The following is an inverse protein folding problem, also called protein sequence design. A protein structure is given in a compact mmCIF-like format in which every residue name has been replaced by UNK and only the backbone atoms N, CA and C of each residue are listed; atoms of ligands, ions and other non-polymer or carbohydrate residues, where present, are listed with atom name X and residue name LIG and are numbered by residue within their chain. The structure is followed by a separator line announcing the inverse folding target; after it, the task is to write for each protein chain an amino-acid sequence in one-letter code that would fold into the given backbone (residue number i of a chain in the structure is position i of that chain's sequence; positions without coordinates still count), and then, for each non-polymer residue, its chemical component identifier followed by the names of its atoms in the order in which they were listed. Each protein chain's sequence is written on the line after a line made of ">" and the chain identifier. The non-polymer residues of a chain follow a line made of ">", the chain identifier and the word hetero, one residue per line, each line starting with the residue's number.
data_IF_795369928738
#
_entry.id   IF_795369928738
#
_cell.length_a   1.000
_cell.length_b   1.000
_cell.length_c   1.000
_cell.angle_alpha   90.00
_cell.angle_beta   90.00
_cell.angle_gamma   90.00
#
_symmetry.space_group_name_H-M   'P 1'
#
loop_
_entity.id
_entity.type
_entity.pdbx_description
1 polymer ?
#
# COMPACT_ATOMS: atom_id res chain seq x y z
N UNK A 1 -12.47 21.07 4.92
CA UNK A 1 -11.10 20.19 4.40
C UNK A 1 -11.06 20.13 3.27
N UNK A 2 -10.95 21.31 2.47
CA UNK A 2 -11.12 21.11 0.40
C UNK A 2 -10.19 21.66 -0.34
N UNK A 3 -8.86 21.89 0.46
CA UNK A 3 -8.14 22.98 -0.62
C UNK A 3 -7.22 22.82 -0.67
N UNK A 4 -6.41 21.70 0.39
CA UNK A 4 -4.69 21.14 -0.12
C UNK A 4 -4.76 20.43 -1.68
N UNK A 5 -6.09 19.33 -1.90
CA UNK A 5 -6.22 18.37 -3.12
C UNK A 5 -5.81 19.44 -4.54
N UNK A 6 -6.67 20.33 -4.68
CA UNK A 6 -6.73 20.94 -5.99
C UNK A 6 -5.37 21.33 -6.45
N UNK A 7 -4.47 21.77 -5.91
CA UNK A 7 -3.20 21.88 -6.30
C UNK A 7 -2.08 20.99 -6.50
N UNK A 8 -2.19 20.11 -5.55
CA UNK A 8 -1.49 18.93 -5.96
C UNK A 8 -1.63 18.24 -7.07
N UNK A 9 -3.10 18.23 -7.42
CA UNK A 9 -3.69 17.54 -8.66
C UNK A 9 -3.04 18.44 -10.14
N UNK A 10 -2.93 19.43 -10.12
CA UNK A 10 -2.70 20.89 -10.86
C UNK A 10 -1.01 20.49 -11.09
N UNK A 11 0.06 20.25 -10.34
CA UNK A 11 1.10 20.11 -10.22
C UNK A 11 1.95 18.68 -10.44
N UNK A 12 1.21 17.48 -10.68
CA UNK A 12 1.51 16.10 -10.92
C UNK A 12 2.69 15.61 -10.10
N UNK A 13 2.37 16.07 -8.68
CA UNK A 13 2.86 15.48 -7.40
C UNK A 13 2.27 14.80 -6.62
N UNK A 14 2.48 13.57 -7.59
CA UNK A 14 2.15 12.22 -6.62
C UNK A 14 2.77 12.13 -5.49
N UNK A 15 1.94 11.62 -4.43
CA UNK A 15 2.28 11.79 -3.31
C UNK A 15 3.90 10.39 -3.16
N UNK A 16 4.41 10.49 -1.80
CA UNK A 16 5.66 9.42 -1.65
C UNK A 16 4.72 7.84 -1.54
N UNK A 17 3.43 8.11 -1.23
CA UNK A 17 2.82 6.70 -1.06
C UNK A 17 2.48 6.04 -2.23
N UNK A 18 1.48 6.96 -3.52
CA UNK A 18 1.54 6.73 -4.44
C UNK A 18 2.44 5.97 -5.01
N UNK A 19 3.58 6.80 -5.26
CA UNK A 19 4.91 6.59 -6.14
C UNK A 19 5.63 5.09 -5.71
N UNK A 20 5.50 4.90 -4.41
CA UNK A 20 5.97 4.01 -4.34
C UNK A 20 4.85 2.60 -4.19
N UNK A 21 3.47 2.80 -4.12
CA UNK A 21 2.41 1.63 -4.60
C UNK A 21 2.83 1.38 -6.17
N UNK A 22 2.87 2.03 -7.45
CA UNK A 22 3.00 2.40 -8.75
C UNK A 22 4.04 1.37 -8.67
N UNK A 23 5.22 1.64 -8.21
CA UNK A 23 6.66 1.30 -8.85
C UNK A 23 6.71 0.15 -7.80
N UNK A 24 6.02 -0.73 -7.16
CA UNK A 24 5.67 -2.12 -6.70
C UNK A 24 4.75 -3.00 -7.68
N UNK A 25 3.58 -2.12 -8.21
CA UNK A 25 2.68 -3.32 -8.78
C UNK A 25 2.73 -3.15 -10.18
N UNK A 26 3.14 -2.26 -10.88
CA UNK A 26 3.98 -2.17 -12.20
C UNK A 26 2.02 -1.99 -12.93
N UNK A 27 2.66 -1.44 -14.00
CA UNK A 27 1.60 -0.59 -14.83
C UNK A 27 0.73 -1.69 -16.47
N UNK A 28 -0.47 -1.81 -15.83
CA UNK A 28 -0.99 -2.69 -17.52
C UNK A 28 -2.14 -1.85 -18.00
N UNK A 29 -1.86 -1.12 -19.17
CA UNK A 29 -2.91 -0.33 -20.01
C UNK A 29 -4.00 -1.33 -20.52
N UNK A 30 -3.80 -2.45 -20.38
CA UNK A 30 -4.92 -3.17 -21.43
C UNK A 30 -5.69 -4.05 -19.94
N UNK A 31 -6.83 -4.22 -19.99
CA UNK A 31 -7.04 -5.94 -19.29
C UNK A 31 -6.71 -7.17 -19.30
N UNK A 32 -6.15 -8.14 -17.92
CA UNK A 32 -5.28 -9.01 -18.02
C UNK A 32 -6.12 -9.96 -16.77
N UNK A 33 -5.73 -11.32 -16.82
CA UNK A 33 -6.30 -12.47 -15.85
C UNK A 33 -5.19 -12.50 -14.83
N UNK A 34 -5.48 -12.31 -13.71
CA UNK A 34 -4.69 -11.63 -12.87
C UNK A 34 -4.26 -13.42 -12.03
N UNK A 35 -3.18 -13.72 -11.29
CA UNK A 35 -2.70 -14.97 -11.28
C UNK A 35 -4.09 -15.86 -10.17
N UNK A 36 -5.32 -15.51 -9.81
CA UNK A 36 -6.18 -16.25 -9.39
C UNK A 36 -7.52 -16.25 -10.67
N UNK A 37 -7.25 -15.75 -12.13
CA UNK A 37 -8.18 -16.02 -12.69
C UNK A 37 -9.04 -14.63 -13.02
N UNK A 38 -8.80 -13.56 -12.08
CA UNK A 38 -9.70 -12.45 -11.86
C UNK A 38 -9.07 -11.42 -13.27
N UNK A 39 -10.32 -10.68 -13.92
CA UNK A 39 -9.93 -9.78 -14.64
C UNK A 39 -9.33 -8.74 -14.27
N UNK A 40 -8.48 -7.86 -14.48
CA UNK A 40 -7.69 -6.87 -13.57
C UNK A 40 -6.67 -6.20 -14.85
N UNK A 41 -7.04 -4.61 -14.20
CA UNK A 41 -6.15 -3.89 -15.10
C UNK A 41 -5.30 -2.56 -14.48
N UNK A 42 -4.49 -1.70 -14.84
CA UNK A 42 -3.77 -0.92 -14.28
C UNK A 42 -2.89 -0.72 -13.66
N UNK A 43 -2.79 -0.73 -12.25
CA UNK A 43 -1.73 -0.88 -10.59
C UNK A 43 -2.25 -1.91 -10.03
N UNK A 44 -3.43 -2.92 -10.52
CA UNK A 44 -4.15 -4.18 -9.90
C UNK A 44 -5.47 -3.96 -9.83
N UNK A 45 -6.01 -2.73 -10.03
CA UNK A 45 -7.00 -2.90 -10.14
C UNK A 45 -8.44 -4.03 -10.47
N UNK A 46 -9.13 -4.28 -9.44
CA UNK A 46 -10.27 -5.97 -9.77
C UNK A 46 -11.46 -4.90 -10.71
N UNK A 47 -11.58 -5.87 -11.77
CA UNK A 47 -12.70 -5.50 -12.69
C UNK A 47 -13.79 -6.18 -12.09
N UNK A 48 -14.99 -6.08 -12.97
CA UNK A 48 -16.23 -7.17 -12.92
C UNK A 48 -16.15 -8.37 -13.46
N UNK A 49 -16.54 -9.12 -13.26
CA UNK A 49 -16.07 -10.58 -13.13
C UNK A 49 -16.22 -11.49 -15.08
N UNK A 50 -17.25 -10.26 -15.15
CA UNK A 50 -17.52 -10.77 -16.92
C UNK A 50 -16.65 -9.97 -17.30
N UNK A 51 -15.92 -8.56 -17.34
CA UNK A 51 -15.23 -8.16 -18.38
C UNK A 51 -13.98 -9.19 -18.68
N UNK A 52 -13.47 -9.25 -20.35
CA UNK A 52 -12.51 -9.68 -20.96
C UNK A 52 -11.22 -9.05 -20.62
N UNK A 53 -10.39 -9.97 -20.95
CA UNK A 53 -8.73 -9.56 -20.60
C UNK A 53 -8.91 -8.99 -22.14
N UNK A 54 -7.60 -7.79 -22.43
CA UNK A 54 -7.18 -6.81 -23.47
C UNK A 54 -8.14 -5.99 -23.52
N UNK A 55 -8.83 -5.56 -23.23
CA UNK A 55 -9.51 -4.39 -23.42
C UNK A 55 -8.68 -3.02 -22.89
N UNK A 56 -8.64 -2.35 -24.29
CA UNK A 56 -7.57 -1.38 -23.55
C UNK A 56 -8.37 0.14 -23.02
N UNK A 57 -7.77 0.37 -21.87
CA UNK A 57 -8.29 1.38 -21.35
C UNK A 57 -7.56 3.16 -21.24
N UNK A 58 -8.12 4.31 -21.40
CA UNK A 58 -7.36 5.60 -21.46
C UNK A 58 -6.53 5.22 -20.13
N UNK A 59 -5.37 6.16 -20.27
CA UNK A 59 -4.27 6.32 -18.95
C UNK A 59 -5.57 7.14 -17.78
N UNK A 60 -6.13 7.96 -17.84
CA UNK A 60 -6.95 9.20 -17.22
C UNK A 60 -7.74 8.26 -16.48
N UNK A 61 -8.53 6.88 -16.97
CA UNK A 61 -9.47 6.23 -16.57
C UNK A 61 -8.66 5.16 -15.09
N UNK A 62 -7.46 4.98 -15.53
CA UNK A 62 -6.54 3.70 -14.65
C UNK A 62 -6.42 4.87 -13.45
N UNK A 63 -5.85 6.35 -13.65
CA UNK A 63 -5.27 6.90 -12.76
C UNK A 63 -6.61 7.08 -11.65
N UNK A 64 -7.53 7.48 -12.40
CA UNK A 64 -8.99 7.53 -11.48
C UNK A 64 -8.80 6.05 -10.56
N UNK A 65 -8.93 5.13 -11.16
CA UNK A 65 -9.45 3.49 -10.12
C UNK A 65 -8.01 3.62 -9.57
N UNK A 66 -6.46 3.89 -9.77
CA UNK A 66 -5.49 3.60 -8.84
C UNK A 66 -5.85 4.67 -8.04
N UNK A 67 -6.24 5.99 -7.68
CA UNK A 67 -6.69 6.78 -6.61
C UNK A 67 -7.55 6.69 -5.82
N UNK A 68 -8.51 6.42 -6.44
CA UNK A 68 -9.58 4.94 -5.66
C UNK A 68 -9.37 4.05 -4.93
N UNK A 69 -8.84 3.36 -5.13
CA UNK A 69 -7.95 1.81 -4.73
C UNK A 69 -6.92 2.34 -3.29
N UNK A 70 -6.26 3.16 -3.33
CA UNK A 70 -5.38 4.00 -2.96
C UNK A 70 -6.26 4.39 -1.37
N UNK A 71 -6.98 5.38 -1.97
CA UNK A 71 -8.08 6.14 -1.05
C UNK A 71 -8.88 5.40 -0.22
N UNK A 72 -9.49 4.38 -0.78
CA UNK A 72 -10.07 2.83 0.12
C UNK A 72 -9.19 2.14 0.74
N UNK A 73 -7.91 2.34 0.60
CA UNK A 73 -6.76 1.70 1.41
C UNK A 73 -6.23 2.55 2.74
N UNK A 74 -6.51 3.89 2.09
CA UNK A 74 -6.38 5.06 3.54
C UNK A 74 -7.67 4.67 4.20
N UNK A 75 -8.90 4.52 4.00
CA UNK A 75 -9.63 4.40 4.79
C UNK A 75 -9.81 3.17 5.96
N UNK A 76 -9.40 1.93 4.93
CA UNK A 76 -9.01 0.49 5.80
C UNK A 76 -8.05 0.43 6.39
N UNK A 77 -6.97 1.54 6.49
CA UNK A 77 -5.96 1.71 7.64
C UNK A 77 -6.71 2.16 9.01
N UNK A 78 -7.94 3.20 8.51
CA UNK A 78 -8.34 3.85 9.82
C UNK A 78 -9.00 2.76 10.62
N UNK A 79 -9.83 1.34 10.28
CA UNK A 79 -10.24 0.27 10.20
C UNK A 79 -9.45 -0.64 10.79
N UNK A 80 -7.90 -0.71 11.12
CA UNK A 80 -7.33 -1.64 11.82
C UNK A 80 -7.29 -1.13 13.31
N UNK A 81 -7.12 -2.80 13.97
CA UNK A 81 -7.35 -2.48 15.67
C UNK A 81 -6.26 -2.04 16.39
N UNK A 82 -5.81 -0.84 16.20
CA UNK A 82 -5.17 -0.26 16.94
C UNK A 82 -5.42 1.06 17.89
N UNK A 83 -5.04 1.53 18.93
CA UNK A 83 -5.84 2.46 19.90
C UNK A 83 -5.76 3.81 19.44
N UNK A 84 -6.22 4.66 19.46
CA UNK A 84 -6.37 5.87 19.37
C UNK A 84 -5.00 6.52 19.85
N UNK A 85 -4.33 6.02 20.58
CA UNK A 85 -2.89 6.27 20.94
C UNK A 85 -1.73 5.78 20.20
N UNK A 86 -2.36 3.92 19.74
CA UNK A 86 -1.24 4.03 19.10
C UNK A 86 -0.30 4.33 17.85
N UNK A 87 -2.13 4.54 17.22
CA UNK A 87 -2.00 5.30 15.65
C UNK A 87 -1.40 6.33 15.95
N UNK A 88 -2.05 7.22 17.02
CA UNK A 88 -1.05 8.98 16.76
C UNK A 88 0.33 8.78 16.75
N UNK A 89 0.89 7.76 17.23
CA UNK A 89 2.52 7.22 17.37
C UNK A 89 2.98 6.72 16.40
N UNK A 90 2.14 6.51 15.54
CA UNK A 90 3.05 5.96 14.24
C UNK A 90 3.63 7.34 13.37
N UNK A 91 4.98 6.95 13.03
CA UNK A 91 5.42 7.96 12.15
C UNK A 91 4.94 7.36 11.15
N UNK A 92 4.69 8.77 9.84
CA UNK A 92 4.10 8.76 8.65
C UNK A 92 5.10 7.75 7.29
N UNK A 93 5.84 7.46 7.76
CA UNK A 93 6.50 6.25 6.49
C UNK A 93 5.61 4.57 7.38
N UNK A 94 5.37 4.97 8.84
CA UNK A 94 4.93 3.47 9.25
C UNK A 94 3.60 3.30 8.88
N UNK A 95 2.75 4.45 8.56
CA UNK A 95 1.80 4.30 8.30
C UNK A 95 1.28 3.86 6.65
N UNK A 96 2.07 4.90 5.73
CA UNK A 96 2.29 4.57 4.79
C UNK A 96 2.80 3.03 4.40
N UNK A 97 3.29 2.32 5.19
CA UNK A 97 3.55 0.98 4.71
C UNK A 97 2.83 0.22 5.45
N UNK A 98 1.94 0.51 6.34
CA UNK A 98 0.69 0.13 6.59
C UNK A 98 -0.60 0.11 5.56
N UNK A 99 -0.48 0.94 5.01
CA UNK A 99 -1.39 1.09 3.87
C UNK A 99 -0.88 0.49 2.78
N UNK A 100 0.08 0.60 1.89
CA UNK A 100 0.87 -0.59 1.18
C UNK A 100 0.54 -2.07 0.98
N UNK A 101 0.61 -2.30 2.79
CA UNK A 101 0.36 -3.51 2.66
C UNK A 101 -1.56 -4.01 3.17
N UNK A 102 -2.08 -2.79 2.98
CA UNK A 102 -3.37 -2.89 2.71
C UNK A 102 -3.82 -3.18 1.22
N UNK A 103 -3.33 -2.03 0.45
CA UNK A 103 -3.51 -2.06 -0.84
C UNK A 103 -3.04 -3.36 -1.64
N UNK A 104 -2.02 -3.65 -1.24
CA UNK A 104 -1.27 -4.98 -2.33
C UNK A 104 -2.28 -6.64 -1.01
N UNK A 105 -2.67 -6.99 -0.38
CA UNK A 105 -3.67 -7.98 0.26
C UNK A 105 -4.75 -7.80 1.35
N UNK A 106 -5.31 -6.29 0.89
CA UNK A 106 -6.62 -6.17 1.75
C UNK A 106 -6.41 -5.69 3.41
N UNK A 107 -7.13 -5.18 4.08
CA UNK A 107 -7.78 -5.10 5.38
C UNK A 107 -7.81 -6.46 5.97
N UNK A 108 -8.46 -7.27 5.42
CA UNK A 108 -8.60 -8.74 6.20
C UNK A 108 -7.50 -9.68 6.59
N UNK A 109 -6.67 -9.63 5.59
CA UNK A 109 -5.49 -10.53 5.49
C UNK A 109 -4.24 -9.52 6.60
N UNK A 110 -4.35 -8.21 6.25
CA UNK A 110 -3.54 -7.35 7.24
C UNK A 110 -4.44 -7.62 8.78
N UNK A 111 -5.29 -7.45 9.07
CA UNK A 111 -5.69 -8.15 10.62
C UNK A 111 -5.33 -9.34 11.03
N UNK A 112 -4.48 -10.41 10.63
CA UNK A 112 -4.23 -11.35 10.47
C UNK A 112 -2.75 -11.45 11.09
N UNK A 113 -1.87 -10.32 10.96
CA UNK A 113 -0.87 -10.12 11.54
C UNK A 113 -0.74 -9.71 13.01
N UNK A 114 -1.25 -10.60 14.09
CA UNK A 114 -1.58 -10.22 15.30
C UNK A 114 -0.24 -9.59 16.00
N UNK A 115 0.91 -10.51 15.60
CA UNK A 115 2.00 -10.31 16.47
C UNK A 115 2.85 -8.47 16.15
N UNK A 116 2.43 -8.25 14.45
CA UNK A 116 2.94 -7.16 14.76
C UNK A 116 2.33 -5.97 14.94
N UNK A 117 0.74 -5.89 14.76
CA UNK A 117 -0.29 -5.05 15.44
C UNK A 117 0.18 -4.96 16.89
N UNK A 118 0.05 -6.46 17.31
CA UNK A 118 0.27 -5.81 18.83
C UNK A 118 1.83 -5.51 18.89
N UNK A 119 2.63 -5.28 18.58
CA UNK A 119 3.90 -4.98 18.70
C UNK A 119 3.71 -3.22 18.45
N UNK A 120 3.37 -2.52 17.64
CA UNK A 120 2.85 -1.40 17.13
C UNK A 120 1.75 -0.93 18.12
N UNK A 121 0.75 -1.34 18.80
CA UNK A 121 0.02 -1.16 19.83
C UNK A 121 0.88 -0.90 21.44
N UNK A 122 2.41 -1.63 21.43
CA UNK A 122 3.12 -1.04 22.81
C UNK A 122 4.37 -0.35 21.64
N UNK A 123 4.43 0.32 20.95
CA UNK A 123 5.22 1.10 20.45
C UNK A 123 6.34 0.64 19.94
N UNK A 124 6.78 -1.05 20.08
CA UNK A 124 7.54 -1.47 19.61
C UNK A 124 7.43 -1.97 18.09
N UNK A 125 8.41 -0.84 17.12
CA UNK A 125 8.53 -0.76 16.26
C UNK A 125 9.82 -1.92 15.24
N UNK A 126 10.65 -2.28 16.31
CA UNK A 126 11.58 -3.35 15.84
C UNK A 126 10.93 -4.80 16.10
N UNK A 127 10.20 -5.24 16.67
CA UNK A 127 9.52 -6.02 16.63
C UNK A 127 8.59 -6.07 15.80
N UNK A 128 7.80 -5.07 15.33
CA UNK A 128 6.61 -4.94 14.26
C UNK A 128 6.99 -5.41 13.06
N UNK A 129 8.61 -4.51 12.58
CA UNK A 129 9.12 -5.20 11.52
C UNK A 129 10.21 -6.34 11.69
N UNK A 130 10.21 -6.99 12.86
CA UNK A 130 10.32 -8.47 12.50
C UNK A 130 9.41 -9.18 12.01
N UNK A 131 8.17 -8.92 12.81
CA UNK A 131 7.46 -9.64 12.43
C UNK A 131 6.21 -9.83 10.73
N UNK A 132 6.61 -8.39 10.96
CA UNK A 132 5.95 -8.02 9.33
C UNK A 132 6.76 -8.95 8.74
N UNK A 133 8.25 -9.21 8.46
CA UNK A 133 8.77 -10.60 7.86
C UNK A 133 8.67 -11.77 8.06
N UNK A 134 8.40 -12.21 8.95
CA UNK A 134 8.05 -13.48 9.53
C UNK A 134 6.77 -13.58 8.75
N UNK A 135 6.50 -13.68 7.60
CA UNK A 135 5.21 -13.89 7.39
C UNK A 135 5.04 -14.60 5.96
N UNK A 136 3.72 -15.46 5.45
CA UNK A 136 3.79 -15.99 4.20
C UNK A 136 3.59 -15.04 3.09
N UNK A 137 3.34 -13.58 3.35
CA UNK A 137 3.45 -12.29 2.68
C UNK A 137 4.34 -11.64 2.37
N UNK A 138 5.65 -11.78 3.09
CA UNK A 138 7.03 -11.53 2.90
C UNK A 138 7.73 -12.59 2.00
N UNK A 139 7.33 -13.78 1.79
CA UNK A 139 7.77 -14.59 1.04
C UNK A 139 7.81 -14.76 -0.76
N UNK A 140 5.85 -14.19 -0.47
CA UNK A 140 4.81 -14.03 -1.51
C UNK A 140 6.18 -12.91 -2.54
N UNK A 141 5.93 -11.82 -1.37
CA UNK A 141 6.58 -10.24 -2.20
C UNK A 141 8.11 -9.89 -2.48
N UNK A 142 8.39 -10.92 -2.04
CA UNK A 142 9.97 -10.83 -1.88
C UNK A 142 10.91 -9.62 -1.69
N UNK A 143 11.10 -9.11 -2.47
CA UNK A 143 12.19 -7.68 -2.15
C UNK A 143 11.15 -6.43 -1.67
N UNK A 144 9.49 -6.59 -2.19
CA UNK A 144 8.84 -5.18 -1.59
C UNK A 144 9.08 -5.51 -0.17
N UNK A 145 8.84 -6.51 0.32
CA UNK A 145 8.74 -6.62 1.86
C UNK A 145 10.38 -6.38 2.63
N UNK A 146 11.33 -6.19 2.44
CA UNK A 146 12.15 -5.93 2.60
C UNK A 146 12.50 -3.90 2.15
N UNK A 147 11.94 -3.57 1.33
CA UNK A 147 11.59 -1.99 1.31
C UNK A 147 10.91 -1.96 2.29
N UNK A 148 9.98 -2.23 1.98
CA UNK A 148 8.96 -1.81 3.37
C UNK A 148 9.19 -1.99 4.84
N UNK A 149 10.23 -2.79 4.74
CA UNK A 149 10.42 -3.40 6.51
C UNK A 149 11.64 -1.92 6.64
N UNK A 150 12.98 -2.03 5.67
CA UNK A 150 13.71 -0.36 6.02
C UNK A 150 12.74 0.74 5.90
N UNK A 151 11.65 1.34 5.41
CA UNK A 151 10.89 1.88 5.41
C UNK A 151 10.19 2.10 6.57
N UNK A 152 9.75 1.57 7.09
CA UNK A 152 8.71 1.01 8.42
C UNK A 152 9.58 1.75 9.74
N UNK A 153 11.34 0.88 9.54
CA UNK A 153 12.41 1.13 10.79
C UNK A 153 13.02 2.95 10.60
N UNK A 154 12.89 3.51 9.10
CA UNK A 154 13.34 4.59 9.17
C UNK A 154 14.63 4.57 8.85
N UNK A 155 14.85 3.59 8.24
CA UNK A 155 16.39 3.42 7.65
C UNK A 155 16.77 3.70 6.49
N UNK A 156 15.80 4.65 5.89
CA UNK A 156 16.04 4.95 4.24
C UNK A 156 17.03 6.11 4.13
N UNK A 157 17.54 6.50 5.00
CA UNK A 157 18.74 7.78 4.48
C UNK A 157 20.02 7.80 5.06
N UNK A 158 20.72 6.27 5.27
CA UNK A 158 22.43 5.83 5.68
C UNK A 158 23.45 5.63 4.31
N UNK A 159 22.51 6.84 3.51
CA UNK A 159 23.41 6.42 1.98
C UNK A 159 24.12 7.93 2.00
N UNK A 160 23.58 9.28 2.51
CA UNK A 160 24.09 10.31 2.44
C UNK A 160 24.70 11.08 3.22
N UNK A 161 25.14 10.43 3.94
CA UNK A 161 26.33 10.69 5.13
C UNK A 161 27.77 10.66 5.09
N UNK A 162 28.54 10.82 4.16
CA UNK A 162 30.26 10.93 3.90
C UNK A 162 30.18 12.37 2.96
#
# INVERSE_FOLDING_TARGET
>A
MAKRDEIADLLGIISPLETSIKKHEGFRKKSYLDSLGNPTVGWGHLLSSDTPAGIEYPELVLEEFFRQDVDAAIEDFGRLPLSTKSRKQLLPAQQEVLIEMIFNMGLPKVKRFKKMLGAIERGDTETAAKEMMKSDWAKQVGGRARTLQKKFMGKENDKNKR
#
